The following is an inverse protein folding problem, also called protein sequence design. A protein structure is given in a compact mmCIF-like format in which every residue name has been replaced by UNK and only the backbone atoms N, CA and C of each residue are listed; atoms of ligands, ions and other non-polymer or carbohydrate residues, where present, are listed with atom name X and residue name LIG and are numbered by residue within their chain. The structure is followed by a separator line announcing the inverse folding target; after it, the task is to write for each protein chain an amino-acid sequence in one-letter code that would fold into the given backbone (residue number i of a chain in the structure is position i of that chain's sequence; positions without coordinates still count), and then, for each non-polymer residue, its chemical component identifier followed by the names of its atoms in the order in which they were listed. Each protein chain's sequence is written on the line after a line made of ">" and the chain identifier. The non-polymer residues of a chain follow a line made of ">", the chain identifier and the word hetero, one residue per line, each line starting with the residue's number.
data_IF_117325065535
#
_entry.id   IF_117325065535
#
_cell.length_a   1.000
_cell.length_b   1.000
_cell.length_c   1.000
_cell.angle_alpha   90.00
_cell.angle_beta   90.00
_cell.angle_gamma   90.00
#
_symmetry.space_group_name_H-M   'P 1'
#
loop_
_entity.id
_entity.type
_entity.pdbx_description
1 polymer ?
#
# COMPACT_ATOMS: atom_id res chain seq x y z
N UNK A 1 -3.14 12.29 -21.66
CA UNK A 1 -2.03 11.93 -20.36
C UNK A 1 -2.81 10.39 -20.46
N UNK A 2 -1.43 9.23 -20.38
CA UNK A 2 -2.09 7.74 -20.39
C UNK A 2 -1.70 7.36 -19.23
N UNK A 3 -2.67 6.62 -18.05
CA UNK A 3 -2.61 6.46 -16.68
C UNK A 3 -2.10 4.74 -16.77
N UNK A 4 -1.40 4.64 -16.36
CA UNK A 4 -0.76 3.11 -16.11
C UNK A 4 -0.33 2.75 -14.78
N UNK A 5 -0.83 1.71 -14.73
CA UNK A 5 -0.59 0.99 -13.59
C UNK A 5 0.98 0.01 -13.65
N UNK A 6 1.92 0.19 -13.27
CA UNK A 6 3.12 -0.23 -13.49
C UNK A 6 2.81 -1.78 -12.88
N UNK A 7 3.15 -2.77 -13.08
CA UNK A 7 3.63 -4.32 -12.07
C UNK A 7 4.63 -4.55 -12.16
N UNK A 8 5.61 -4.93 -11.26
CA UNK A 8 6.40 -5.43 -11.19
C UNK A 8 6.76 -7.00 -12.00
N UNK A 9 5.77 -7.36 -11.65
CA UNK A 9 5.86 -9.16 -12.15
C UNK A 9 4.30 -9.53 -12.69
N UNK A 10 4.03 -10.48 -13.46
CA UNK A 10 2.83 -10.88 -13.75
C UNK A 10 2.14 -11.41 -12.56
N UNK A 11 2.84 -12.02 -11.59
CA UNK A 11 1.80 -12.65 -9.87
C UNK A 11 0.85 -11.26 -9.89
N UNK A 12 1.03 -9.80 -9.60
CA UNK A 12 1.10 -8.56 -9.16
C UNK A 12 -0.21 -8.44 -9.58
N UNK A 13 -0.54 -8.79 -11.50
CA UNK A 13 -1.31 -8.63 -12.05
C UNK A 13 -2.18 -9.65 -12.24
N UNK A 14 -2.18 -11.01 -11.88
CA UNK A 14 -2.97 -11.79 -11.07
C UNK A 14 -3.95 -11.43 -9.65
N UNK A 15 -2.74 -10.78 -8.72
CA UNK A 15 -3.44 -10.66 -7.72
C UNK A 15 -4.75 -9.49 -7.84
N UNK A 16 -4.23 -8.74 -8.40
CA UNK A 16 -4.76 -6.93 -8.36
C UNK A 16 -6.43 -7.53 -8.43
N UNK A 17 -7.33 -8.53 -8.80
CA UNK A 17 -8.70 -8.94 -8.40
C UNK A 17 -9.29 -8.95 -7.29
N UNK A 18 -8.04 -10.19 -6.70
CA UNK A 18 -8.04 -10.50 -5.95
C UNK A 18 -8.17 -9.80 -4.19
N UNK A 19 -7.07 -8.32 -4.12
CA UNK A 19 -6.93 -7.25 -3.30
C UNK A 19 -8.22 -6.73 -3.03
N UNK A 20 -8.80 -6.13 -1.91
CA UNK A 20 -9.54 -5.26 -1.41
C UNK A 20 -9.89 -4.20 -2.33
N UNK A 21 -11.53 -3.70 -2.90
CA UNK A 21 -11.46 -2.95 -4.33
C UNK A 21 -11.16 -1.47 -3.58
N UNK A 22 -11.08 -0.52 -2.57
CA UNK A 22 -10.59 0.23 -2.29
C UNK A 22 -8.87 0.44 -2.26
N UNK A 23 -8.21 -0.58 -1.65
CA UNK A 23 -6.77 -0.55 -2.36
C UNK A 23 -6.83 -0.28 -3.88
N UNK A 24 -7.45 -1.52 -4.64
CA UNK A 24 -7.38 -0.92 -5.99
C UNK A 24 -7.84 0.47 -6.29
N UNK A 25 -8.49 1.06 -6.24
CA UNK A 25 -9.32 2.87 -5.80
C UNK A 25 -8.18 3.35 -5.71
N UNK A 26 -7.07 3.40 -4.44
CA UNK A 26 -6.47 4.17 -4.09
C UNK A 26 -5.11 4.28 -5.20
N UNK A 27 -4.69 2.97 -5.80
CA UNK A 27 -3.88 2.87 -6.23
C UNK A 27 -3.99 3.41 -7.72
N UNK A 28 -5.28 3.22 -8.42
CA UNK A 28 -5.13 4.17 -9.78
C UNK A 28 -5.89 5.84 -9.20
N UNK A 29 -6.20 6.07 -8.29
CA UNK A 29 -5.99 7.26 -7.81
C UNK A 29 -4.70 8.10 -7.66
N UNK A 30 -3.49 7.33 -6.88
CA UNK A 30 -2.27 7.66 -6.92
C UNK A 30 -1.98 7.45 -8.50
N UNK A 31 -1.75 6.74 -9.34
CA UNK A 31 -1.10 6.43 -10.47
C UNK A 31 -1.81 7.96 -11.27
N UNK A 32 -2.98 8.30 -10.97
CA UNK A 32 -3.05 9.34 -11.72
C UNK A 32 -2.38 10.71 -11.37
N UNK A 33 -2.63 10.57 -9.50
CA UNK A 33 -1.82 11.69 -9.01
C UNK A 33 -0.07 11.84 -9.84
N UNK A 34 0.22 10.59 -9.46
CA UNK A 34 2.25 11.09 -10.13
C UNK A 34 2.15 10.68 -12.15
N UNK A 35 0.88 10.51 -12.83
CA UNK A 35 1.12 10.70 -13.96
C UNK A 35 1.12 12.29 -14.73
N UNK A 36 0.16 13.09 -13.89
CA UNK A 36 -0.21 14.56 -13.52
C UNK A 36 1.49 14.92 -13.40
N UNK A 37 2.38 14.48 -12.85
CA UNK A 37 3.66 15.37 -12.44
C UNK A 37 4.73 14.87 -13.24
N UNK A 38 4.45 14.04 -14.32
CA UNK A 38 5.39 13.16 -14.81
C UNK A 38 5.79 12.21 -14.48
N UNK A 39 5.52 11.47 -13.23
CA UNK A 39 5.69 10.00 -12.77
C UNK A 39 4.72 8.90 -13.52
N UNK A 40 5.24 7.43 -12.96
CA UNK A 40 4.74 6.42 -13.49
C UNK A 40 4.50 5.48 -11.86
N UNK A 41 3.50 4.90 -11.80
CA UNK A 41 3.01 3.88 -10.21
C UNK A 41 3.37 2.46 -10.33
N UNK A 42 4.56 2.22 -9.91
CA UNK A 42 5.50 0.77 -9.57
C UNK A 42 4.67 -0.10 -8.71
N UNK A 43 3.39 -1.10 -9.08
CA UNK A 43 3.33 -1.66 -7.94
C UNK A 43 4.15 -3.00 -7.40
N UNK A 44 4.94 -3.02 -6.14
CA UNK A 44 5.83 -4.06 -6.11
C UNK A 44 5.46 -5.31 -5.11
N UNK A 45 4.22 -5.23 -3.98
CA UNK A 45 3.64 -6.30 -3.95
C UNK A 45 1.90 -5.84 -3.32
N UNK A 46 1.06 -6.74 -3.52
CA UNK A 46 -0.04 -6.67 -3.11
C UNK A 46 -0.18 -7.90 -1.81
N UNK A 47 -0.24 -8.84 -2.51
CA UNK A 47 -0.55 -10.05 -1.37
C UNK A 47 0.59 -10.80 -0.62
N UNK A 48 0.62 -11.44 0.31
CA UNK A 48 1.85 -12.05 0.87
C UNK A 48 1.54 -13.26 1.86
N UNK A 49 2.05 -14.48 1.59
CA UNK A 49 1.77 -15.02 2.47
C UNK A 49 2.39 -15.31 3.80
N UNK A 50 1.98 -16.12 4.83
CA UNK A 50 2.34 -15.85 6.17
C UNK A 50 3.97 -16.18 6.50
N UNK A 51 4.55 -17.29 5.04
CA UNK A 51 6.09 -17.50 5.31
C UNK A 51 6.76 -16.02 4.52
N UNK A 52 6.39 -15.89 3.80
CA UNK A 52 6.84 -14.50 2.83
C UNK A 52 7.20 -13.32 4.16
N UNK A 53 6.13 -13.19 4.92
CA UNK A 53 5.86 -12.25 5.65
C UNK A 53 6.87 -12.46 6.92
N UNK A 54 6.94 -13.72 7.63
CA UNK A 54 7.77 -14.55 8.21
C UNK A 54 9.12 -14.07 7.93
N UNK A 55 9.46 -14.59 6.71
CA UNK A 55 10.49 -14.06 6.33
C UNK A 55 11.80 -13.03 6.26
N UNK A 56 10.82 -12.10 6.90
CA UNK A 56 11.11 -10.42 6.54
C UNK A 56 11.42 -10.24 7.89
N UNK A 57 11.21 -10.38 8.74
CA UNK A 57 11.42 -10.86 10.24
C UNK A 57 11.99 -11.62 10.77
N UNK A 58 12.65 -12.89 9.96
CA UNK A 58 13.19 -13.88 10.69
C UNK A 58 14.87 -13.27 11.33
N UNK A 59 15.25 -12.12 11.12
CA UNK A 59 16.28 -11.88 11.92
C UNK A 59 15.87 -11.63 13.33
N UNK A 60 14.91 -10.71 13.67
CA UNK A 60 13.89 -10.75 14.52
C UNK A 60 13.49 -11.83 15.37
N UNK A 61 13.41 -12.97 14.52
CA UNK A 61 12.57 -13.72 15.60
C UNK A 61 14.44 -14.81 15.58
N UNK A 62 15.12 -15.10 15.03
CA UNK A 62 16.04 -15.54 15.58
C UNK A 62 16.82 -14.95 16.44
N UNK A 63 16.54 -13.51 17.06
CA UNK A 63 16.81 -12.59 18.08
C UNK A 63 16.47 -12.99 19.26
N UNK A 64 14.98 -13.96 19.36
CA UNK A 64 14.06 -14.17 20.13
C UNK A 64 12.96 -12.76 20.45
N UNK A 65 12.73 -12.28 19.40
CA UNK A 65 11.89 -11.34 20.02
C UNK A 65 10.48 -11.53 19.12
N UNK A 66 9.57 -11.05 19.90
CA UNK A 66 8.13 -11.87 19.00
C UNK A 66 8.18 -11.73 17.86
N UNK A 67 7.17 -12.98 17.28
CA UNK A 67 6.90 -13.31 16.08
C UNK A 67 5.91 -12.11 15.38
N UNK A 68 5.93 -11.97 14.65
CA UNK A 68 5.64 -10.85 13.32
C UNK A 68 3.72 -10.83 13.58
N UNK A 69 3.22 -9.34 13.89
CA UNK A 69 2.01 -9.64 13.69
C UNK A 69 1.47 -9.91 12.17
N UNK A 70 0.19 -10.60 12.14
CA UNK A 70 -0.41 -10.77 10.48
C UNK A 70 -0.19 -9.48 9.96
N UNK A 71 0.28 -9.45 8.76
CA UNK A 71 0.77 -8.17 7.52
C UNK A 71 -1.15 -7.93 6.81
N UNK A 72 -1.68 -6.38 6.73
CA UNK A 72 -2.40 -6.49 5.67
C UNK A 72 -2.42 -7.42 4.05
N UNK A 73 -0.84 -7.41 3.38
CA UNK A 73 -0.89 -8.03 2.94
C UNK A 73 -1.33 -9.50 2.46
N UNK A 74 -1.28 -10.24 3.82
CA UNK A 74 -2.02 -11.73 4.07
C UNK A 74 -3.53 -11.67 3.67
N UNK A 75 -4.15 -10.58 4.15
CA UNK A 75 -5.44 -10.49 4.02
C UNK A 75 -6.14 -9.40 2.43
N UNK A 76 -5.15 -9.11 1.93
CA UNK A 76 -5.26 -8.17 0.31
C UNK A 76 -6.08 -6.89 0.73
N UNK A 77 -5.16 -6.36 2.01
CA UNK A 77 -5.91 -5.15 2.37
C UNK A 77 -4.30 -3.81 2.36
N UNK A 78 -3.50 -4.40 1.66
CA UNK A 78 -2.77 -3.43 1.40
C UNK A 78 -2.11 -3.51 0.06
N UNK A 79 -0.90 -2.45 -0.33
CA UNK A 79 0.24 -2.72 -1.26
C UNK A 79 1.35 -2.05 -1.25
N UNK A 80 2.58 -1.88 -1.88
CA UNK A 80 3.58 -1.51 -1.81
C UNK A 80 3.92 -1.07 -3.24
N UNK A 81 4.38 0.09 -3.14
CA UNK A 81 4.92 1.37 -4.00
C UNK A 81 6.17 1.64 -4.48
N UNK A 82 6.93 1.36 -5.36
CA UNK A 82 8.09 1.97 -5.34
C UNK A 82 8.94 3.49 -5.55
N UNK A 83 9.10 4.06 -4.65
CA UNK A 83 9.36 5.21 -4.61
C UNK A 83 10.63 5.75 -5.27
N UNK A 84 11.74 4.92 -5.77
CA UNK A 84 12.88 5.58 -6.62
C UNK A 84 12.58 6.07 -7.62
N UNK A 85 13.38 6.99 -7.78
CA UNK A 85 13.03 8.26 -9.10
C UNK A 85 12.23 8.81 -8.53
N UNK A 86 11.01 9.48 -7.67
CA UNK A 86 10.27 10.02 -7.42
C UNK A 86 10.77 11.13 -6.51
N UNK A 87 11.25 12.63 -6.69
CA UNK A 87 11.14 13.48 -5.73
C UNK A 87 10.74 13.31 -4.09
N UNK A 88 11.41 13.43 -3.38
CA UNK A 88 11.27 13.17 -1.83
C UNK A 88 9.76 14.14 -1.22
N UNK A 89 9.75 15.37 -1.99
CA UNK A 89 8.49 16.10 -1.59
C UNK A 89 7.69 16.01 -2.81
N UNK A 90 7.62 15.45 -3.72
CA UNK A 90 6.07 14.27 -4.49
C UNK A 90 5.63 13.28 -3.65
N UNK A 91 6.36 12.68 -2.95
CA UNK A 91 5.57 11.36 -1.92
C UNK A 91 5.51 11.80 -1.06
N UNK A 92 6.07 13.19 -0.36
CA UNK A 92 5.39 13.33 0.85
C UNK A 92 3.98 14.02 0.12
N UNK A 93 3.43 14.90 -0.53
CA UNK A 93 2.85 15.11 -1.23
C UNK A 93 1.38 13.98 -1.70
N UNK A 94 2.01 13.07 -2.12
CA UNK A 94 1.38 11.67 -2.33
C UNK A 94 0.84 11.18 -1.36
N UNK A 95 1.31 10.95 -0.18
CA UNK A 95 1.03 10.38 0.82
C UNK A 95 0.62 11.61 1.84
N UNK A 96 -0.01 12.50 2.19
CA UNK A 96 -0.96 13.60 2.71
C UNK A 96 -1.93 13.71 1.62
N UNK A 97 -1.87 13.57 0.43
CA UNK A 97 -3.54 13.18 -0.27
C UNK A 97 -4.00 12.20 -0.09
N UNK A 98 -3.54 11.15 -0.26
CA UNK A 98 -3.65 9.67 -0.05
C UNK A 98 -4.27 9.45 1.76
N UNK A 99 -3.60 10.20 2.78
CA UNK A 99 -3.99 9.83 3.80
C UNK A 99 -5.61 11.50 4.19
N UNK A 100 -5.67 12.04 3.64
CA UNK A 100 -6.71 13.17 3.32
C UNK A 100 -7.55 12.30 2.92
N UNK A 101 -7.72 12.19 1.65
CA UNK A 101 -8.88 11.22 1.03
C UNK A 101 -9.26 9.83 1.76
N UNK A 102 -8.37 9.22 2.13
CA UNK A 102 -8.60 7.38 2.76
C UNK A 102 -8.23 7.50 3.70
N UNK A 103 -9.16 8.30 4.79
CA UNK A 103 -8.47 8.42 6.51
C UNK A 103 -8.88 6.86 6.29
N UNK A 104 -7.76 6.55 7.37
CA UNK A 104 -7.60 4.98 8.23
C UNK A 104 -8.97 4.96 9.16
N UNK A 105 -9.61 3.88 9.23
CA UNK A 105 -10.60 3.64 10.35
C UNK A 105 -10.56 4.07 11.77
N UNK A 106 -9.29 4.12 12.00
CA UNK A 106 -8.57 4.46 13.36
C UNK A 106 -7.32 5.68 13.36
N UNK A 107 -7.62 7.14 14.34
CA UNK A 107 -7.01 8.05 14.20
C UNK A 107 -5.36 7.80 14.38
N UNK A 108 -4.94 6.87 15.09
CA UNK A 108 -3.45 6.28 15.18
C UNK A 108 -2.67 5.50 13.84
N UNK A 109 -3.59 5.46 12.76
CA UNK A 109 -3.01 4.28 11.90
C UNK A 109 -3.37 5.47 10.34
N UNK A 110 -2.08 5.59 9.64
CA UNK A 110 -2.38 6.37 8.38
C UNK A 110 -2.30 5.01 7.25
N UNK A 111 -3.24 5.93 6.31
CA UNK A 111 -3.75 5.11 4.69
C UNK A 111 -2.11 4.62 4.30
N UNK A 112 -1.77 5.40 4.22
CA UNK A 112 -0.19 5.85 3.43
C UNK A 112 1.07 5.89 4.11
N UNK A 113 2.08 5.49 4.28
CA UNK A 113 3.07 5.56 5.06
C UNK A 113 4.66 5.42 4.27
N UNK A 114 5.64 5.97 4.01
CA UNK A 114 6.14 5.81 3.66
C UNK A 114 7.67 5.32 4.84
N UNK A 115 8.41 4.04 4.19
CA UNK A 115 9.17 3.73 5.22
C UNK A 115 9.98 2.70 4.63
N UNK A 116 10.83 1.65 5.43
CA UNK A 116 11.80 0.99 5.35
C UNK A 116 12.30 -0.17 6.31
N UNK A 117 11.30 -1.30 6.15
CA UNK A 117 11.19 -2.42 6.72
C UNK A 117 12.29 -3.49 6.17
N UNK A 118 13.39 -3.02 5.99
CA UNK A 118 14.28 -4.14 5.20
C UNK A 118 13.90 -4.81 3.70
N UNK A 119 13.09 -4.34 3.33
CA UNK A 119 12.81 -4.36 1.85
C UNK A 119 13.31 -3.03 0.97
N UNK A 120 13.53 -2.59 1.33
CA UNK A 120 14.03 -0.81 0.55
C UNK A 120 13.26 -0.22 1.14
N UNK A 121 13.16 1.58 0.50
CA UNK A 121 12.11 2.67 0.80
C UNK A 121 11.08 2.35 -0.10
N UNK A 122 9.89 2.03 0.22
CA UNK A 122 8.81 2.32 -0.17
C UNK A 122 7.59 2.95 0.15
N UNK A 123 6.49 3.18 -0.61
CA UNK A 123 5.39 3.93 -0.16
C UNK A 123 4.26 2.30 0.04
N UNK A 124 3.81 2.35 1.55
CA UNK A 124 2.82 1.13 1.95
C UNK A 124 1.82 1.69 1.92
N UNK A 125 0.73 1.39 1.26
CA UNK A 125 -0.77 1.55 1.45
C UNK A 125 -1.37 0.79 2.00
N UNK A 126 -2.43 0.72 2.54
CA UNK A 126 -3.46 0.23 3.52
C UNK A 126 -4.33 0.57 4.20
N UNK A 127 -5.33 -0.57 3.81
CA UNK A 127 -7.03 -0.22 4.68
C UNK A 127 -7.37 -0.67 5.54
N UNK A 128 -8.18 -0.14 6.55
CA UNK A 128 -8.88 -1.07 7.39
C UNK A 128 -9.78 -1.83 7.43
N UNK A 129 -10.45 -2.97 8.52
CA UNK A 129 -11.20 -3.85 8.10
C UNK A 129 -12.84 -3.29 8.06
N UNK A 130 -12.70 -2.00 7.89
CA UNK A 130 -14.89 -1.50 7.69
C UNK A 130 -15.01 -1.73 6.65
N UNK A 131 -15.94 -2.32 6.75
CA UNK A 131 -16.77 -1.90 4.98
C UNK A 131 -17.35 -0.33 5.00
N UNK A 132 -16.67 0.09 3.90
CA UNK A 132 -17.03 1.67 4.01
C UNK A 132 -18.66 1.67 3.62
N UNK A 133 -19.57 1.98 5.13
CA UNK A 133 -20.80 2.50 5.06
C UNK A 133 -20.04 3.68 5.63
N UNK A 134 -19.87 4.89 4.77
CA UNK A 134 -19.41 6.13 5.11
C UNK A 134 -20.42 6.95 3.81
N UNK A 135 -21.59 6.39 3.01
CA UNK A 135 -22.45 7.19 2.61
C UNK A 135 -23.24 7.25 4.26
N UNK A 136 -23.11 7.87 4.85
CA UNK A 136 -24.04 8.55 6.26
C UNK A 136 -24.96 9.14 5.26
N UNK A 137 -26.16 8.68 4.79
CA UNK A 137 -27.55 9.51 4.47
C UNK A 137 -28.01 8.52 5.43
N UNK A 138 -28.14 9.73 6.76
CA UNK A 138 -28.88 9.52 7.72
C UNK A 138 -30.65 9.19 7.43
N UNK A 139 -30.78 8.11 7.37
CA UNK A 139 -32.18 7.64 7.17
C UNK A 139 -33.42 8.22 8.50
#
# INVERSE_FOLDING_TARGET
>A
MKIELLCKDERIVSELPKVDPRVRAILLDAACFLAARGFSLLVTCLLRTRDEQRAIFERAVQLGLKEPERSPHEFGRAADIRTMGIPDEVIAELVAYINLKYPYDTPKIQCAIRHNVGGGDHLHIQVGWRSASIWGIAA
#
